data_IF_671956026925
#
_entry.id   IF_671956026925
#
_cell.length_a   1.000
_cell.length_b   1.000
_cell.length_c   1.000
_cell.angle_alpha   90.00
_cell.angle_beta   90.00
_cell.angle_gamma   90.00
#
_symmetry.space_group_name_H-M   'P 1'
#
loop_
_entity.id
_entity.type
_entity.pdbx_description
1 polymer ?
#
# COMPACT_ATOMS: atom_id res chain seq x y z
N UNK A 1 26.20 32.44 21.23
CA UNK A 1 26.85 31.00 21.70
C UNK A 1 25.34 30.03 21.13
N UNK A 2 25.13 30.12 20.08
CA UNK A 2 23.77 28.78 20.03
C UNK A 2 24.56 27.10 19.97
N UNK A 3 24.63 26.79 21.05
CA UNK A 3 25.01 25.85 20.71
C UNK A 3 23.69 24.58 19.57
N UNK A 4 24.39 23.91 18.55
CA UNK A 4 24.14 22.90 17.52
C UNK A 4 23.80 21.69 18.60
N UNK A 5 22.50 21.62 18.84
CA UNK A 5 22.32 20.16 19.09
C UNK A 5 22.35 18.95 18.11
N UNK A 6 23.86 18.29 18.75
CA UNK A 6 23.89 17.21 17.97
C UNK A 6 23.06 16.49 17.03
N UNK A 7 23.12 15.69 16.42
CA UNK A 7 22.38 14.61 16.08
C UNK A 7 22.65 13.21 17.01
N UNK A 8 23.64 13.05 17.57
CA UNK A 8 23.81 11.90 18.66
C UNK A 8 23.34 12.44 20.12
N UNK A 9 23.25 13.76 20.65
CA UNK A 9 22.35 13.95 21.52
C UNK A 9 21.09 14.19 21.61
N UNK A 10 20.25 14.44 20.16
CA UNK A 10 19.08 14.31 20.55
C UNK A 10 18.65 12.63 20.16
N UNK A 11 19.20 11.70 19.45
CA UNK A 11 18.64 10.83 19.83
C UNK A 11 18.99 9.77 20.87
N UNK A 12 20.27 10.51 21.65
CA UNK A 12 19.79 9.69 23.23
C UNK A 12 18.82 10.11 23.98
N UNK A 13 18.30 11.52 23.91
CA UNK A 13 16.96 11.80 24.41
C UNK A 13 16.10 11.24 24.15
N UNK A 14 15.82 10.50 22.60
CA UNK A 14 14.80 9.50 22.77
C UNK A 14 14.57 8.22 22.94
N UNK A 15 15.61 7.56 23.05
CA UNK A 15 16.16 6.55 23.57
C UNK A 15 15.96 6.34 25.16
N UNK A 16 15.90 7.51 25.86
CA UNK A 16 15.76 7.92 27.32
C UNK A 16 14.04 7.83 27.76
N UNK A 17 13.18 8.21 27.11
CA UNK A 17 12.22 8.33 26.72
C UNK A 17 11.35 7.03 26.63
N UNK A 18 11.70 6.45 26.42
CA UNK A 18 11.42 4.57 25.60
C UNK A 18 11.13 3.98 27.08
N UNK A 19 11.56 3.69 28.01
CA UNK A 19 11.62 3.14 29.48
C UNK A 19 10.67 3.68 30.45
N UNK A 20 9.95 4.30 30.41
CA UNK A 20 8.76 4.55 31.46
C UNK A 20 7.48 3.16 31.17
N UNK A 21 7.85 2.74 32.28
CA UNK A 21 6.13 1.85 32.59
C UNK A 21 5.16 2.74 32.48
N UNK A 22 4.07 1.93 32.33
CA UNK A 22 2.71 2.80 31.85
C UNK A 22 2.09 2.53 33.75
N UNK A 23 1.84 3.83 34.45
CA UNK A 23 1.90 3.90 35.36
C UNK A 23 0.84 5.97 35.75
N UNK A 24 -0.10 5.32 34.51
CA UNK A 24 -1.38 6.78 34.33
C UNK A 24 -2.72 6.22 33.35
N UNK A 25 -3.06 5.00 34.03
CA UNK A 25 -4.50 4.57 33.64
C UNK A 25 -5.62 5.36 35.14
N UNK A 26 -5.87 6.06 34.30
CA UNK A 26 -6.83 6.95 35.23
C UNK A 26 -7.81 7.99 34.98
N UNK A 27 -6.84 9.12 34.27
CA UNK A 27 -7.20 10.50 34.42
C UNK A 27 -7.05 11.26 33.37
N UNK A 28 -6.67 10.32 31.90
CA UNK A 28 -6.44 10.75 30.91
C UNK A 28 -7.61 10.59 29.43
N UNK A 29 -8.91 10.52 30.07
CA UNK A 29 -10.08 10.50 29.51
C UNK A 29 -10.67 11.76 29.10
N UNK A 30 -9.81 12.70 29.95
CA UNK A 30 -10.98 13.98 29.80
C UNK A 30 -10.05 15.28 29.50
N UNK A 31 -8.64 15.13 29.15
CA UNK A 31 -7.72 15.99 28.87
C UNK A 31 -7.64 15.93 26.94
N UNK A 32 -8.04 14.78 26.41
CA UNK A 32 -7.59 14.83 25.24
C UNK A 32 -9.28 14.92 24.44
N UNK A 33 -10.23 15.25 24.64
CA UNK A 33 -11.85 15.70 24.48
C UNK A 33 -11.98 16.71 23.14
N UNK A 34 -10.28 17.90 22.94
CA UNK A 34 -10.00 18.89 22.15
C UNK A 34 -9.11 18.60 21.34
N UNK A 35 -7.96 17.75 21.40
CA UNK A 35 -7.11 17.53 20.87
C UNK A 35 -7.05 17.31 19.71
N UNK A 36 -6.69 17.63 18.16
CA UNK A 36 -6.75 17.32 17.03
C UNK A 36 -5.69 16.61 16.93
N UNK A 37 -5.80 15.67 15.60
CA UNK A 37 -4.51 14.71 15.19
C UNK A 37 -3.45 15.65 14.48
N UNK A 38 -2.24 16.29 14.32
CA UNK A 38 -1.21 16.35 13.84
C UNK A 38 -0.98 15.34 12.78
N UNK A 39 -1.36 15.57 11.20
CA UNK A 39 -0.88 15.09 10.29
C UNK A 39 0.23 15.28 9.33
N UNK A 40 1.11 14.85 9.03
CA UNK A 40 1.91 15.23 7.90
C UNK A 40 2.00 13.96 6.84
N UNK A 41 2.06 14.45 5.93
CA UNK A 41 1.95 14.21 4.47
C UNK A 41 3.65 13.90 3.34
N UNK A 42 3.57 12.65 3.31
CA UNK A 42 4.95 11.89 3.06
C UNK A 42 4.96 11.66 1.68
N UNK A 43 4.87 12.17 0.48
CA UNK A 43 4.73 12.12 -0.88
C UNK A 43 3.54 13.25 -1.36
N UNK A 44 3.70 13.84 -1.87
CA UNK A 44 2.66 14.82 -2.49
C UNK A 44 2.24 14.55 -3.82
N UNK A 45 2.10 13.22 -4.59
CA UNK A 45 2.02 13.05 -5.40
C UNK A 45 0.64 12.88 -5.94
N UNK A 46 0.07 12.11 -6.83
CA UNK A 46 -1.34 11.81 -7.76
C UNK A 46 -2.38 11.50 -6.16
N UNK A 47 -2.06 10.32 -5.40
CA UNK A 47 -2.92 9.93 -4.61
C UNK A 47 -3.10 10.77 -3.50
N UNK A 48 -1.81 11.16 -2.74
CA UNK A 48 -1.91 12.02 -1.87
C UNK A 48 -3.08 13.24 -1.80
N UNK A 49 -2.50 14.26 -3.37
CA UNK A 49 -3.50 15.04 -3.90
C UNK A 49 -4.55 14.95 -4.35
N UNK A 50 -5.27 13.65 -4.60
CA UNK A 50 -6.81 13.37 -5.34
C UNK A 50 -7.66 12.96 -4.13
N UNK A 51 -6.61 11.80 -3.21
CA UNK A 51 -7.59 11.25 -2.26
C UNK A 51 -7.20 11.38 -0.62
N UNK A 52 -6.26 11.39 -0.43
CA UNK A 52 -5.70 11.43 1.10
C UNK A 52 -6.02 12.61 1.92
N UNK A 53 -5.52 13.70 1.28
CA UNK A 53 -5.43 15.39 1.68
C UNK A 53 -7.18 15.79 1.87
N UNK A 54 -8.27 15.88 0.63
CA UNK A 54 -9.35 15.78 0.77
C UNK A 54 -9.95 15.41 1.80
N UNK A 55 -9.57 14.12 1.88
CA UNK A 55 -10.54 13.28 3.60
C UNK A 55 -10.25 13.69 4.48
N UNK A 56 -8.72 13.97 4.82
CA UNK A 56 -7.86 14.73 6.06
C UNK A 56 -8.63 15.85 6.28
N UNK A 57 -8.58 16.94 5.07
CA UNK A 57 -9.08 18.33 5.09
C UNK A 57 -10.70 18.11 5.49
N UNK A 58 -11.50 17.20 5.35
CA UNK A 58 -12.98 17.07 5.46
C UNK A 58 -12.77 16.62 7.35
N UNK A 59 -12.34 16.14 7.53
CA UNK A 59 -12.04 16.40 9.25
C UNK A 59 -11.09 16.68 9.73
N UNK A 60 -11.44 17.97 9.50
CA UNK A 60 -11.45 19.48 10.30
C UNK A 60 -11.25 19.48 12.13
N UNK A 61 -12.49 18.58 12.03
CA UNK A 61 -13.00 18.58 13.59
C UNK A 61 -11.80 17.99 14.26
N UNK A 62 -11.40 16.77 13.88
CA UNK A 62 -10.38 16.32 14.55
C UNK A 62 -8.88 15.43 13.92
N UNK A 63 -8.44 15.95 12.81
CA UNK A 63 -7.38 16.16 12.43
C UNK A 63 -6.72 17.38 11.99
N UNK A 64 -5.69 17.84 11.69
CA UNK A 64 -4.85 18.98 11.06
C UNK A 64 -3.92 18.39 10.42
N UNK A 65 -3.86 18.58 9.28
CA UNK A 65 -2.42 18.91 8.07
C UNK A 65 -1.58 20.13 8.74
N UNK A 66 0.03 19.61 9.49
CA UNK A 66 0.87 20.54 9.80
C UNK A 66 2.24 20.82 9.11
N UNK A 67 2.41 19.27 8.10
CA UNK A 67 3.66 18.91 7.65
C UNK A 67 3.68 18.52 6.34
N UNK A 68 4.09 18.96 5.03
CA UNK A 68 4.22 18.25 4.12
C UNK A 68 5.78 17.34 3.46
N UNK A 69 6.04 16.75 2.78
CA UNK A 69 7.41 16.08 2.75
C UNK A 69 7.43 15.99 1.02
N UNK A 70 8.03 16.34 0.04
CA UNK A 70 8.42 15.87 -1.40
C UNK A 70 9.92 15.63 -2.20
N UNK A 71 10.47 15.27 -2.19
CA UNK A 71 11.69 15.46 -3.11
C UNK A 71 11.49 16.49 -4.62
N UNK A 72 10.54 16.73 -5.02
CA UNK A 72 10.24 17.96 -5.75
C UNK A 72 9.48 18.97 -4.69
N UNK A 73 10.21 20.21 -4.90
CA UNK A 73 9.79 21.08 -3.96
C UNK A 73 8.55 21.87 -4.47
N UNK A 74 8.32 21.86 -5.85
CA UNK A 74 6.98 22.25 -6.27
C UNK A 74 6.03 21.57 -6.06
N UNK A 75 5.80 20.16 -5.53
CA UNK A 75 5.06 19.68 -5.57
C UNK A 75 4.40 19.96 -4.26
N UNK A 76 5.60 19.97 -2.87
CA UNK A 76 5.13 19.99 -1.60
C UNK A 76 4.60 21.37 -1.40
N UNK A 77 5.33 22.68 -2.30
CA UNK A 77 4.51 23.77 -2.34
C UNK A 77 3.17 23.63 -2.63
N UNK A 78 2.95 23.03 -4.04
CA UNK A 78 2.10 23.04 -4.51
C UNK A 78 0.51 22.27 -3.27
N UNK A 79 1.11 21.36 -2.55
CA UNK A 79 0.37 20.66 -1.43
C UNK A 79 0.02 21.43 -0.10
N UNK A 80 1.10 21.86 0.02
CA UNK A 80 1.19 23.33 1.17
C UNK A 80 0.36 24.56 1.21
N UNK A 81 0.31 25.03 -0.29
CA UNK A 81 -0.63 25.99 -0.33
C UNK A 81 -2.05 25.95 -1.07
N UNK A 82 -2.74 24.34 -1.07
CA UNK A 82 -4.04 23.92 -1.48
C UNK A 82 -4.33 23.60 0.45
N UNK A 83 -3.39 23.16 1.54
CA UNK A 83 -4.28 22.66 2.66
C UNK A 83 -4.27 24.29 3.18
N UNK A 84 -2.86 25.22 2.84
CA UNK A 84 -3.44 26.45 3.71
C UNK A 84 -4.73 27.03 3.40
N UNK A 85 -4.91 27.42 1.86
CA UNK A 85 -5.99 27.91 0.92
C UNK A 85 -7.19 26.89 1.71
N UNK A 86 -7.17 25.75 2.09
CA UNK A 86 -8.32 24.95 2.70
C UNK A 86 -8.60 25.64 4.16
N UNK A 87 -7.63 25.80 5.27
CA UNK A 87 -7.56 26.26 6.53
C UNK A 87 -8.07 27.48 6.85
N UNK A 88 -7.50 28.29 5.39
CA UNK A 88 -8.55 29.78 5.71
C UNK A 88 -7.99 30.38 7.03
N UNK A 89 -7.29 30.11 8.33
CA UNK A 89 -7.02 30.62 9.42
C UNK A 89 -5.62 31.26 9.16
N UNK A 90 -4.83 31.28 7.99
CA UNK A 90 -3.56 32.03 8.30
C UNK A 90 -2.09 31.11 8.49
N UNK A 91 -2.77 29.60 9.16
CA UNK A 91 -1.36 28.91 9.99
C UNK A 91 -0.67 28.40 8.38
N UNK A 92 0.40 28.63 8.91
CA UNK A 92 1.45 27.66 7.79
C UNK A 92 1.67 25.93 7.52
N UNK A 93 1.70 25.59 7.09
CA UNK A 93 1.97 24.06 6.35
C UNK A 93 3.40 23.90 6.57
N UNK A 94 4.55 23.40 7.17
CA UNK A 94 5.64 22.58 6.91
C UNK A 94 6.04 22.71 5.85
N UNK A 95 7.71 22.65 5.18
CA UNK A 95 7.48 21.89 3.76
C UNK A 95 9.04 21.14 3.97
N UNK A 96 8.86 19.98 3.98
CA UNK A 96 10.52 19.26 4.25
C UNK A 96 10.55 18.25 2.84
N UNK A 97 11.97 18.35 2.73
CA UNK A 97 12.41 17.64 1.75
C UNK A 97 13.11 16.78 2.10
N UNK A 98 13.24 15.83 3.93
CA UNK A 98 13.76 14.71 4.23
C UNK A 98 12.60 14.62 4.60
N UNK A 99 12.06 13.02 4.61
CA UNK A 99 10.66 12.18 5.75
C UNK A 99 11.67 12.30 6.92
N UNK A 100 12.82 11.76 7.31
CA UNK A 100 13.67 12.31 8.81
C UNK A 100 13.06 12.86 9.66
N UNK A 101 12.87 14.01 8.70
CA UNK A 101 12.79 15.19 9.84
C UNK A 101 11.38 15.68 10.39
N UNK A 102 10.81 14.87 8.99
CA UNK A 102 9.19 15.23 9.52
C UNK A 102 8.97 13.90 10.27
N UNK A 103 9.53 12.79 10.85
CA UNK A 103 9.21 11.88 11.34
C UNK A 103 10.04 12.06 12.58
N UNK A 104 11.11 12.78 12.66
CA UNK A 104 11.97 13.63 14.36
C UNK A 104 10.52 14.97 14.99
N UNK A 105 9.30 15.25 13.86
CA UNK A 105 8.48 16.14 15.03
C UNK A 105 8.22 15.54 15.97
N UNK A 106 8.18 16.54 17.33
CA UNK A 106 7.56 15.89 18.49
C UNK A 106 5.95 16.28 18.55
N UNK A 107 5.37 17.37 17.45
CA UNK A 107 4.11 17.39 17.56
C UNK A 107 3.48 17.13 15.91
N UNK A 108 4.02 15.76 15.59
CA UNK A 108 3.60 15.20 14.70
C UNK A 108 3.11 13.63 15.33
N UNK A 109 1.56 13.53 15.17
CA UNK A 109 1.21 12.53 15.54
C UNK A 109 0.82 11.33 14.62
N UNK A 110 0.72 11.20 13.36
CA UNK A 110 0.22 10.70 12.45
C UNK A 110 1.11 10.96 11.08
N UNK A 111 1.40 9.99 10.38
CA UNK A 111 2.33 9.99 8.58
C UNK A 111 1.23 9.47 7.76
N UNK A 112 1.00 10.29 6.54
CA UNK A 112 0.36 9.58 5.84
C UNK A 112 1.80 9.03 4.59
N UNK A 113 1.72 8.21 4.39
CA UNK A 113 2.95 7.95 3.31
C UNK A 113 2.18 7.49 1.92
N UNK A 114 2.52 8.19 0.79
CA UNK A 114 1.83 8.41 -0.26
C UNK A 114 3.17 8.37 -1.42
N UNK A 115 4.43 7.67 -1.04
CA UNK A 115 5.60 7.51 -1.99
C UNK A 115 5.39 6.37 -2.84
N UNK A 116 6.51 6.19 -3.85
CA UNK A 116 6.39 4.86 -4.74
C UNK A 116 6.71 3.72 -4.07
N UNK A 117 6.22 2.70 -4.27
CA UNK A 117 5.98 1.36 -3.98
C UNK A 117 7.49 0.76 -2.98
N UNK A 118 9.05 1.11 -3.84
CA UNK A 118 9.74 0.82 -3.58
C UNK A 118 10.80 1.56 -2.14
N UNK A 119 9.84 2.74 -2.09
CA UNK A 119 9.93 3.83 -0.59
C UNK A 119 9.27 3.53 0.51
N UNK A 120 8.43 2.42 0.43
CA UNK A 120 7.39 2.11 1.59
C UNK A 120 8.32 1.65 2.78
N UNK A 121 8.71 0.81 2.55
CA UNK A 121 9.51 0.16 3.88
C UNK A 121 10.73 1.06 4.55
N UNK A 122 10.92 1.99 3.98
CA UNK A 122 12.20 2.76 4.55
C UNK A 122 11.15 3.61 4.84
N UNK A 123 10.49 4.46 4.55
CA UNK A 123 9.63 5.32 5.57
C UNK A 123 8.74 5.23 6.36
N UNK A 124 8.59 4.12 6.19
CA UNK A 124 7.02 3.21 7.54
C UNK A 124 8.31 2.32 8.25
N UNK A 125 9.45 1.72 8.08
CA UNK A 125 9.85 1.98 9.27
C UNK A 125 10.46 3.22 10.03
N UNK A 126 10.95 3.82 9.68
CA UNK A 126 11.17 5.76 10.40
C UNK A 126 9.94 5.83 11.12
N UNK A 127 8.92 5.92 10.47
CA UNK A 127 8.02 6.31 11.23
C UNK A 127 6.66 5.61 12.41
N UNK A 128 7.71 4.37 12.52
CA UNK A 128 6.91 3.60 13.28
C UNK A 128 7.85 3.55 14.33
N UNK A 129 9.27 3.58 14.53
CA UNK A 129 10.38 3.67 15.00
C UNK A 129 10.57 4.82 15.52
N UNK A 130 10.31 5.78 15.13
CA UNK A 130 9.74 7.47 15.73
C UNK A 130 8.52 7.46 16.39
N UNK A 131 7.68 6.40 16.69
CA UNK A 131 6.36 6.72 17.22
C UNK A 131 5.32 7.27 16.71
N UNK A 132 5.08 7.47 15.47
CA UNK A 132 4.18 7.76 14.39
C UNK A 132 2.83 6.71 14.31
N UNK A 133 1.77 7.01 14.07
CA UNK A 133 0.91 6.35 13.77
C UNK A 133 0.94 5.96 12.11
N UNK A 134 0.38 5.20 11.58
CA UNK A 134 0.86 5.25 9.88
C UNK A 134 -0.22 4.90 9.26
N UNK A 135 -0.37 6.02 8.17
CA UNK A 135 -0.94 4.98 6.91
C UNK A 135 0.02 4.97 5.92
N UNK A 136 -0.41 3.93 5.39
CA UNK A 136 0.77 3.11 4.22
C UNK A 136 -0.14 2.84 3.07
N UNK A 137 0.04 3.52 1.79
CA UNK A 137 -0.65 3.68 0.56
C UNK A 137 -0.07 1.47 -0.08
N UNK A 138 -0.72 1.42 -0.59
CA UNK A 138 -0.59 -0.09 -1.30
C UNK A 138 -0.04 -0.12 -2.39
N UNK A 139 1.27 -0.99 -2.63
CA UNK A 139 0.98 -2.01 -2.16
C UNK A 139 1.88 -1.91 -0.85
N UNK A 140 1.32 -2.90 0.05
CA UNK A 140 2.11 -2.59 1.42
C UNK A 140 3.65 -2.51 1.21
N UNK A 141 4.44 -3.48 0.54
CA UNK A 141 5.93 -2.98 0.65
C UNK A 141 6.13 -3.58 -1.21
N UNK A 142 7.34 -3.48 -1.44
CA UNK A 142 7.69 -3.75 -2.65
C UNK A 142 8.39 -5.42 -2.81
N UNK A 143 8.87 -5.87 -1.36
CA UNK A 143 9.39 -7.35 -1.19
C UNK A 143 8.54 -8.07 -0.44
N UNK A 144 8.57 -9.16 0.01
CA UNK A 144 8.08 -10.04 0.78
C UNK A 144 8.19 -9.91 1.90
N UNK A 145 10.22 -10.01 2.35
CA UNK A 145 11.01 -9.58 3.58
C UNK A 145 10.62 -8.13 4.12
N UNK A 146 10.70 -7.25 3.16
CA UNK A 146 10.04 -6.23 3.67
C UNK A 146 8.79 -5.50 4.57
N UNK A 147 7.68 -6.45 4.07
CA UNK A 147 6.49 -6.78 4.57
C UNK A 147 6.45 -7.12 5.68
N UNK A 148 6.93 -8.54 5.83
CA UNK A 148 7.13 -9.04 7.08
C UNK A 148 7.57 -8.29 7.95
N UNK A 149 8.91 -7.71 7.74
CA UNK A 149 9.77 -6.99 8.51
C UNK A 149 8.62 -5.63 9.46
N UNK A 150 7.88 -5.03 8.55
CA UNK A 150 7.60 -3.82 8.60
C UNK A 150 5.79 -4.63 9.75
N UNK A 151 5.29 -5.34 9.61
CA UNK A 151 4.28 -5.83 10.36
C UNK A 151 4.78 -6.63 11.30
N UNK A 152 6.09 -6.97 11.65
CA UNK A 152 7.05 -6.98 13.28
C UNK A 152 6.78 -6.06 13.95
N UNK A 153 7.27 -5.11 13.30
CA UNK A 153 7.79 -3.57 14.19
C UNK A 153 6.25 -3.29 14.25
N UNK A 154 5.09 -3.17 13.59
CA UNK A 154 4.26 -2.45 14.11
C UNK A 154 3.79 -3.34 15.26
N UNK A 155 3.76 -4.37 15.06
CA UNK A 155 3.39 -5.09 16.04
C UNK A 155 4.05 -5.12 16.90
N UNK A 156 5.38 -4.91 17.20
CA UNK A 156 6.21 -4.72 17.98
C UNK A 156 5.75 -2.83 18.97
N UNK A 157 5.58 -2.46 18.72
CA UNK A 157 5.45 -0.81 19.02
C UNK A 157 4.18 -0.88 19.07
N UNK A 158 3.22 -1.59 18.57
CA UNK A 158 2.00 -1.53 18.98
C UNK A 158 1.45 -0.06 18.39
N UNK A 159 1.66 0.14 17.15
CA UNK A 159 1.49 0.96 15.85
C UNK A 159 0.16 0.93 15.46
N UNK A 160 -0.54 2.24 15.75
CA UNK A 160 -1.75 2.42 14.78
C UNK A 160 -1.12 2.32 13.35
N UNK A 161 -1.37 1.28 12.49
CA UNK A 161 -0.80 1.53 11.23
C UNK A 161 -2.73 0.80 10.22
N UNK A 162 -2.73 1.55 9.02
CA UNK A 162 -3.76 1.03 8.15
C UNK A 162 -2.76 1.31 7.01
N UNK A 163 -3.72 -0.23 5.97
CA UNK A 163 -2.59 0.12 4.68
C UNK A 163 -3.94 0.60 3.84
N UNK A 164 -3.59 1.46 2.54
CA UNK A 164 -4.85 2.53 1.44
C UNK A 164 -5.28 1.06 0.85
N UNK A 165 -5.78 -0.42 1.73
CA UNK A 165 -7.02 -0.85 1.13
C UNK A 165 -8.27 -0.76 1.49
N UNK A 166 -8.55 0.78 0.76
CA UNK A 166 -10.16 1.54 0.31
C UNK A 166 -11.29 0.51 -0.19
N UNK A 167 -10.82 -0.47 -0.74
CA UNK A 167 -11.97 -1.25 -1.26
C UNK A 167 -12.90 -2.34 0.01
N UNK A 168 -12.23 -2.34 1.06
CA UNK A 168 -12.44 -2.95 2.42
C UNK A 168 -13.33 -2.09 2.95
N UNK A 169 -13.45 -0.99 2.91
CA UNK A 169 -14.35 0.39 3.37
C UNK A 169 -15.75 0.62 2.22
N UNK A 170 -15.46 -0.29 1.36
CA UNK A 170 -17.11 -0.24 0.17
C UNK A 170 -17.61 -1.36 1.01
N UNK A 171 -18.83 -0.31 0.90
CA UNK A 171 -20.33 -1.79 1.28
C UNK A 171 -20.47 -3.11 0.46
N UNK A 172 -20.10 -2.66 -1.03
CA UNK A 172 -20.23 -4.13 -1.88
C UNK A 172 -18.95 -5.32 -1.77
N UNK A 173 -18.03 -4.80 -1.54
CA UNK A 173 -17.09 -5.44 -1.10
C UNK A 173 -17.06 -6.28 -0.10
N UNK A 174 -17.60 -5.31 1.25
CA UNK A 174 -18.08 -6.03 2.51
C UNK A 174 -19.05 -6.55 2.58
N UNK A 175 -20.44 -6.96 1.91
CA UNK A 175 -21.34 -7.23 1.98
C UNK A 175 -20.88 -8.85 1.19
N UNK A 176 -20.07 -8.72 -0.34
CA UNK A 176 -20.06 -9.72 -0.72
C UNK A 176 -18.66 -11.21 0.39
N UNK A 177 -17.86 -9.78 0.84
CA UNK A 177 -17.20 -10.52 1.91
C UNK A 177 -17.27 -11.44 3.35
N UNK A 178 -18.48 -10.65 3.81
CA UNK A 178 -19.31 -11.02 4.78
C UNK A 178 -19.97 -12.25 4.69
N UNK A 179 -20.69 -12.24 3.63
CA UNK A 179 -21.77 -13.61 2.74
C UNK A 179 -20.99 -14.34 2.23
N UNK A 180 -19.57 -14.28 1.44
CA UNK A 180 -18.89 -15.67 1.49
C UNK A 180 -18.41 -15.56 3.07
N UNK A 181 -17.82 -15.52 3.76
CA UNK A 181 -17.51 -16.03 5.64
C UNK A 181 -18.51 -16.83 6.00
N UNK A 182 -20.03 -15.96 5.93
CA UNK A 182 -20.85 -16.57 6.50
C UNK A 182 -21.37 -18.26 5.79
N UNK A 183 -20.77 -18.69 4.88
CA UNK A 183 -21.04 -19.91 4.18
C UNK A 183 -22.26 -19.45 3.61
N UNK A 184 -22.66 -18.57 2.83
CA UNK A 184 -23.71 -18.22 1.60
C UNK A 184 -23.63 -18.89 0.27
N UNK A 185 -22.37 -19.46 0.10
CA UNK A 185 -22.14 -20.00 -1.33
C UNK A 185 -21.34 -22.06 -0.84
N UNK A 186 -21.52 -21.83 0.38
CA UNK A 186 -20.99 -23.14 0.80
C UNK A 186 -19.21 -23.04 0.53
N UNK A 187 -19.08 -24.15 0.64
CA UNK A 187 -17.29 -24.58 -0.42
C UNK A 187 -16.53 -23.52 -0.65
N UNK A 188 -16.34 -22.70 -0.87
CA UNK A 188 -15.48 -21.83 -2.68
C UNK A 188 -14.55 -22.67 -2.84
N UNK A 189 -14.96 -22.88 -4.41
CA UNK A 189 -14.47 -23.34 -5.63
C UNK A 189 -13.25 -22.85 -6.34
N UNK A 190 -13.61 -21.70 -6.53
CA UNK A 190 -13.20 -20.88 -7.25
C UNK A 190 -13.07 -19.49 -7.05
N UNK A 191 -12.09 -18.58 -7.24
CA UNK A 191 -12.55 -16.81 -7.08
C UNK A 191 -11.95 -17.04 -8.46
N UNK A 192 -12.42 -15.94 -9.05
CA UNK A 192 -11.59 -15.07 -10.66
C UNK A 192 -11.45 -14.13 -9.81
N UNK A 193 -10.64 -13.69 -10.64
CA UNK A 193 -9.99 -12.26 -10.13
C UNK A 193 -9.36 -11.21 -11.67
N UNK A 194 -10.46 -10.35 -11.77
CA UNK A 194 -9.97 -9.84 -12.98
C UNK A 194 -9.39 -8.64 -12.82
N UNK A 195 -8.70 -8.26 -13.64
CA UNK A 195 -7.62 -6.92 -13.60
C UNK A 195 -7.18 -6.83 -15.14
N UNK A 196 -6.64 -5.54 -15.48
CA UNK A 196 -6.46 -5.04 -16.96
C UNK A 196 -5.32 -5.41 -17.33
N UNK A 197 -4.63 -4.89 -18.31
CA UNK A 197 -3.11 -5.37 -18.67
C UNK A 197 -2.28 -4.15 -18.45
N UNK A 198 -1.33 -4.30 -18.15
CA UNK A 198 -0.13 -3.22 -18.58
C UNK A 198 -0.20 -3.34 -20.43
N UNK A 199 0.35 -1.91 -20.76
CA UNK A 199 0.30 -1.38 -22.03
C UNK A 199 1.89 -1.50 -22.18
N UNK A 200 2.67 -1.98 -23.45
CA UNK A 200 3.98 -1.17 -23.45
C UNK A 200 3.90 0.60 -23.83
N UNK A 201 4.53 0.79 -23.37
CA UNK A 201 5.12 2.37 -24.24
C UNK A 201 6.11 3.05 -23.10
N UNK A 202 6.04 4.27 -22.81
CA UNK A 202 7.21 4.85 -22.06
C UNK A 202 8.11 5.40 -23.40
N UNK A 203 8.86 6.26 -22.85
CA UNK A 203 10.39 6.96 -23.97
C UNK A 203 11.42 6.83 -23.05
N UNK A 204 12.62 5.88 -23.47
CA UNK A 204 13.70 5.80 -22.95
C UNK A 204 14.50 7.14 -22.84
N UNK A 205 14.46 8.11 -23.75
CA UNK A 205 15.57 9.20 -23.92
C UNK A 205 15.41 9.90 -22.44
N UNK A 206 16.81 9.92 -22.30
CA UNK A 206 17.40 10.56 -21.12
C UNK A 206 17.31 12.50 -21.09
N UNK A 207 16.46 13.13 -20.31
CA UNK A 207 16.19 14.31 -20.07
C UNK A 207 16.98 14.75 -18.83
N UNK A 208 16.87 15.99 -18.94
CA UNK A 208 17.84 16.91 -17.31
C UNK A 208 17.36 16.69 -16.38
N UNK A 209 17.78 16.58 -15.68
CA UNK A 209 16.59 16.51 -13.84
C UNK A 209 16.51 18.18 -13.62
N UNK A 210 14.72 17.68 -13.28
CA UNK A 210 14.81 19.33 -13.28
C UNK A 210 14.96 19.76 -12.17
N UNK A 211 15.35 21.15 -11.71
CA UNK A 211 16.13 21.88 -10.78
C UNK A 211 15.41 21.82 -9.29
N UNK A 212 14.24 21.39 -8.91
CA UNK A 212 13.38 21.74 -8.18
C UNK A 212 13.21 20.13 -7.88
N UNK A 213 13.69 18.62 -8.23
CA UNK A 213 13.48 17.44 -7.71
C UNK A 213 14.83 16.73 -7.93
N UNK A 214 15.09 16.16 -6.47
CA UNK A 214 16.15 15.59 -6.23
C UNK A 214 15.92 14.18 -6.64
N UNK A 215 16.45 14.10 -7.88
CA UNK A 215 16.23 12.69 -8.37
C UNK A 215 16.93 11.50 -8.18
N UNK A 216 18.25 11.51 -7.73
CA UNK A 216 19.28 10.72 -6.67
C UNK A 216 19.12 10.45 -5.85
N UNK A 217 17.80 11.27 -4.75
CA UNK A 217 17.35 10.65 -3.53
C UNK A 217 16.23 9.54 -4.11
N UNK A 218 15.27 9.70 -5.01
CA UNK A 218 14.02 9.36 -5.21
C UNK A 218 14.31 8.19 -5.46
N UNK A 219 15.63 8.01 -6.36
CA UNK A 219 16.26 6.48 -7.02
C UNK A 219 15.78 5.33 -5.59
N UNK A 220 16.34 5.62 -4.53
CA UNK A 220 16.03 5.37 -3.54
C UNK A 220 17.32 4.19 -3.44
N UNK A 221 16.65 2.96 -2.85
CA UNK A 221 17.69 1.56 -2.82
C UNK A 221 17.73 1.33 -4.17
N UNK A 222 17.67 1.69 -5.47
CA UNK A 222 17.73 1.32 -6.70
C UNK A 222 19.15 1.84 -7.36
N UNK A 223 19.10 1.33 -8.35
CA UNK A 223 20.39 1.55 -9.53
C UNK A 223 20.44 3.04 -9.28
N UNK A 224 21.52 3.32 -8.80
CA UNK A 224 21.98 5.30 -8.81
C UNK A 224 22.42 5.97 -10.24
N UNK A 225 22.75 5.10 -11.29
CA UNK A 225 23.34 5.32 -12.60
C UNK A 225 22.20 5.44 -13.53
N UNK A 226 20.98 5.09 -13.19
CA UNK A 226 19.83 5.54 -13.96
C UNK A 226 19.69 6.81 -14.16
N UNK A 227 19.30 6.79 -15.74
CA UNK A 227 19.33 8.84 -16.03
C UNK A 227 17.84 8.90 -15.89
N UNK A 228 17.45 10.37 -15.70
CA UNK A 228 16.58 10.78 -15.11
C UNK A 228 15.58 10.69 -16.96
N UNK A 229 14.16 10.32 -16.86
CA UNK A 229 13.22 10.75 -17.44
C UNK A 229 12.03 11.19 -17.24
N UNK A 230 10.98 11.97 -17.24
CA UNK A 230 9.71 12.27 -16.65
C UNK A 230 8.83 11.13 -16.68
N UNK A 231 8.65 10.31 -17.83
CA UNK A 231 8.01 9.10 -18.16
C UNK A 231 8.27 7.67 -17.28
N UNK A 232 9.28 7.92 -16.47
CA UNK A 232 9.90 6.87 -15.63
C UNK A 232 9.27 7.48 -14.26
N UNK A 233 9.16 8.76 -13.52
CA UNK A 233 9.17 9.42 -12.19
C UNK A 233 7.21 9.49 -12.40
N UNK A 234 7.25 10.49 -12.96
CA UNK A 234 5.52 11.84 -12.70
C UNK A 234 6.16 12.66 -13.36
N UNK A 235 4.87 13.09 -13.92
CA UNK A 235 4.80 14.54 -14.62
C UNK A 235 5.07 15.81 -13.98
N UNK A 236 5.97 16.38 -14.13
CA UNK A 236 6.68 17.93 -13.84
C UNK A 236 5.34 18.76 -14.02
N UNK A 237 4.12 18.48 -14.75
CA UNK A 237 2.78 19.05 -14.92
C UNK A 237 1.85 19.16 -13.88
N UNK A 238 2.07 19.96 -12.75
CA UNK A 238 1.23 19.93 -12.17
C UNK A 238 -0.49 19.79 -12.23
N UNK A 239 -0.86 20.93 -13.07
CA UNK A 239 -2.29 20.85 -13.37
C UNK A 239 -2.76 19.64 -14.20
N UNK A 240 -1.68 18.58 -14.24
CA UNK A 240 -2.06 17.10 -14.43
C UNK A 240 -1.27 16.17 -13.33
N UNK A 241 -1.69 16.49 -12.47
CA UNK A 241 -0.79 15.86 -10.97
C UNK A 241 -2.14 14.36 -11.19
N UNK A 242 -3.03 14.55 -11.49
CA UNK A 242 -3.84 13.22 -11.88
C UNK A 242 -3.26 12.04 -12.66
N UNK A 243 -2.11 12.68 -13.61
CA UNK A 243 -1.68 10.99 -14.58
C UNK A 243 -1.06 10.33 -13.74
N UNK A 244 -1.08 9.05 -14.07
CA UNK A 244 -0.77 7.44 -13.54
C UNK A 244 0.86 8.18 -13.73
N UNK A 245 2.05 7.78 -12.63
CA UNK A 245 3.19 8.30 -12.74
C UNK A 245 4.09 6.82 -14.02
N UNK A 246 4.66 6.68 -14.97
CA UNK A 246 5.50 5.59 -15.27
C UNK A 246 5.97 4.25 -14.60
N UNK A 247 6.63 5.06 -13.23
CA UNK A 247 7.06 4.07 -12.24
C UNK A 247 6.40 2.80 -12.06
N UNK A 248 5.06 2.95 -12.09
CA UNK A 248 4.33 1.82 -11.54
C UNK A 248 4.65 0.63 -13.03
N UNK A 249 5.37 0.83 -14.24
CA UNK A 249 5.43 -0.13 -15.12
C UNK A 249 6.69 -0.44 -14.82
N UNK A 250 7.48 0.01 -14.02
CA UNK A 250 9.31 -0.32 -14.36
C UNK A 250 9.65 -1.19 -13.20
N UNK A 251 9.89 -2.47 -13.24
CA UNK A 251 10.94 -2.81 -12.33
C UNK A 251 12.42 -2.24 -12.25
N UNK A 252 12.76 -2.17 -11.06
CA UNK A 252 12.48 -2.61 -9.70
C UNK A 252 11.16 -1.08 -8.87
N UNK A 253 11.14 -0.53 -9.54
CA UNK A 253 9.97 0.96 -8.75
C UNK A 253 8.72 -0.09 -8.64
N UNK A 254 8.05 -0.71 -9.58
CA UNK A 254 7.05 -1.09 -9.41
C UNK A 254 6.51 -2.58 -10.01
N UNK A 255 5.69 -3.44 -10.06
CA UNK A 255 5.47 -4.25 -10.99
C UNK A 255 3.72 -4.29 -11.94
N UNK A 256 3.83 -3.26 -12.50
CA UNK A 256 2.19 -3.44 -13.20
C UNK A 256 1.45 -3.31 -12.45
N UNK A 257 0.46 -4.36 -13.12
CA UNK A 257 -1.15 -4.10 -12.67
C UNK A 257 -0.99 -5.54 -11.39
N UNK A 258 -0.46 -6.64 -11.42
CA UNK A 258 -0.15 -7.37 -10.14
C UNK A 258 -0.27 -6.92 -8.82
N UNK A 259 0.87 -6.00 -8.65
CA UNK A 259 0.98 -4.93 -7.39
C UNK A 259 0.51 -3.73 -7.15
N UNK A 260 -0.10 -3.35 -8.56
CA UNK A 260 -1.02 -2.39 -8.70
C UNK A 260 -2.43 -2.43 -8.26
N UNK A 261 -3.42 -2.71 -8.94
CA UNK A 261 -4.75 -3.79 -9.21
C UNK A 261 -4.70 -4.69 -8.26
N UNK A 262 -3.82 -5.89 -8.57
CA UNK A 262 -4.13 -6.85 -7.57
C UNK A 262 -3.71 -6.85 -6.03
N UNK A 263 -3.23 -6.13 -5.39
CA UNK A 263 -3.23 -5.94 -4.19
C UNK A 263 -4.46 -5.37 -4.02
N UNK A 264 -5.86 -4.90 -4.67
CA UNK A 264 -6.32 -4.08 -4.40
C UNK A 264 -7.92 -5.57 -4.30
N UNK A 265 -7.54 -6.11 -5.47
CA UNK A 265 -8.92 -7.52 -5.83
C UNK A 265 -7.85 -8.73 -5.08
N UNK A 266 -7.34 -8.84 -4.91
CA UNK A 266 -6.32 -10.26 -4.41
C UNK A 266 -6.65 -10.02 -2.67
N UNK A 267 -6.43 -8.71 -2.63
CA UNK A 267 -6.69 -8.51 -0.54
C UNK A 267 -7.99 -8.92 -0.49
N UNK A 268 -8.97 -8.47 -1.47
CA UNK A 268 -10.62 -8.78 -1.21
C UNK A 268 -10.70 -10.28 -1.37
N UNK A 269 -9.96 -10.85 -2.81
CA UNK A 269 -10.39 -12.38 -2.70
C UNK A 269 -10.17 -13.39 -1.49
N UNK A 270 -8.46 -12.67 -0.59
CA UNK A 270 -8.25 -13.52 0.25
C UNK A 270 -9.00 -13.22 1.81
N UNK A 271 -9.42 -11.82 1.92
CA UNK A 271 -10.28 -11.41 3.13
C UNK A 271 -11.95 -12.14 2.91
N UNK A 272 -12.48 -12.50 1.39
CA UNK A 272 -13.47 -13.36 1.68
C UNK A 272 -12.95 -14.82 1.58
N UNK A 273 -11.85 -14.99 1.78
CA UNK A 273 -11.67 -16.43 1.82
C UNK A 273 -11.20 -16.91 3.30
N UNK A 274 -10.98 -16.01 4.30
CA UNK A 274 -10.68 -15.84 5.30
C UNK A 274 -9.34 -16.76 5.74
N UNK A 275 -8.56 -16.62 4.39
CA UNK A 275 -7.17 -17.64 4.44
C UNK A 275 -5.81 -16.48 4.59
N UNK A 276 -4.95 -17.49 5.23
CA UNK A 276 -3.73 -16.83 5.32
C UNK A 276 -2.73 -16.58 4.05
N UNK A 277 -3.43 -17.38 2.94
CA UNK A 277 -2.17 -16.87 2.01
C UNK A 277 -2.60 -18.26 1.07
N UNK A 278 -2.15 -18.44 0.16
CA UNK A 278 -2.00 -19.97 -0.92
C UNK A 278 -0.81 -20.74 -0.43
N UNK A 279 -1.02 -21.85 -1.02
CA UNK A 279 0.38 -23.24 -0.70
C UNK A 279 1.35 -23.09 -2.06
N UNK A 280 0.17 -22.33 -3.44
CA UNK A 280 1.14 -22.19 -4.80
C UNK A 280 0.67 -21.44 -5.29
N UNK A 281 1.26 -21.41 -6.53
CA UNK A 281 1.44 -20.06 -7.46
C UNK A 281 1.76 -20.70 -8.66
N UNK A 282 0.99 -20.75 -9.83
CA UNK A 282 1.01 -21.54 -10.94
C UNK A 282 0.94 -20.18 -12.36
N UNK A 283 1.90 -20.02 -12.90
CA UNK A 283 0.94 -19.65 -14.13
C UNK A 283 2.04 -18.77 -15.57
N UNK A 284 1.42 -18.73 -16.46
CA UNK A 284 2.35 -17.42 -17.73
C UNK A 284 1.52 -16.25 -17.40
N UNK A 285 2.68 -15.47 -18.22
CA UNK A 285 2.36 -14.27 -19.07
C UNK A 285 3.40 -13.56 -20.04
N UNK A 286 2.34 -13.01 -20.87
CA UNK A 286 3.39 -11.82 -21.91
C UNK A 286 4.22 -10.97 -21.55
N UNK A 287 5.52 -10.66 -22.02
CA UNK A 287 6.51 -9.85 -21.20
C UNK A 287 5.80 -8.72 -22.29
N UNK A 288 6.80 -7.41 -22.36
CA UNK A 288 6.65 -5.83 -23.51
C UNK A 288 7.35 -6.25 -24.20
N UNK A 289 7.35 -5.68 -24.79
CA UNK A 289 8.43 -5.63 -26.33
C UNK A 289 9.53 -4.61 -25.45
N UNK A 290 10.81 -5.33 -25.43
CA UNK A 290 11.58 -4.44 -24.88
C UNK A 290 12.66 -3.62 -26.20
N UNK A 291 12.09 -3.41 -27.25
CA UNK A 291 12.37 -2.38 -28.16
C UNK A 291 13.56 -1.37 -27.88
N UNK A 292 14.47 -0.97 -28.63
CA UNK A 292 15.01 -0.12 -27.45
C UNK A 292 14.56 1.28 -27.69
N UNK A 293 13.36 1.78 -28.03
CA UNK A 293 12.50 2.66 -27.93
C UNK A 293 11.34 3.01 -26.79
N UNK A 294 11.24 2.13 -25.98
CA UNK A 294 10.29 1.63 -25.26
C UNK A 294 10.76 1.60 -23.96
N UNK A 295 10.17 2.27 -22.55
CA UNK A 295 10.92 2.08 -21.78
C UNK A 295 10.47 1.17 -20.67
N UNK A 296 8.57 1.07 -20.40
CA UNK A 296 8.31 -0.14 -19.66
C UNK A 296 8.86 -1.67 -19.72
N UNK A 297 8.63 -2.54 -19.09
CA UNK A 297 9.21 -3.51 -19.14
C UNK A 297 8.83 -4.63 -17.83
N UNK A 298 7.32 -4.18 -17.07
CA UNK A 298 7.08 -5.75 -16.82
C UNK A 298 6.36 -5.90 -17.53
N UNK A 299 5.41 -7.67 -17.06
CA UNK A 299 4.72 -8.15 -17.98
C UNK A 299 3.06 -7.82 -18.45
N UNK A 300 2.62 -7.99 -19.68
CA UNK A 300 1.70 -7.38 -20.34
C UNK A 300 0.05 -8.15 -20.03
N UNK A 301 0.37 -9.21 -20.40
CA UNK A 301 -0.81 -10.17 -20.01
C UNK A 301 -0.54 -11.41 -18.91
N UNK A 302 -1.65 -11.86 -18.59
CA UNK A 302 -1.35 -13.20 -17.40
C UNK A 302 -2.47 -14.26 -17.05
N UNK A 303 -1.97 -15.15 -16.64
CA UNK A 303 -2.94 -16.38 -16.26
C UNK A 303 -2.36 -16.92 -15.32
N UNK A 304 -2.43 -16.36 -14.02
CA UNK A 304 -2.05 -17.11 -12.68
C UNK A 304 -3.04 -17.95 -11.71
N UNK A 305 -3.07 -18.97 -11.20
CA UNK A 305 -3.57 -20.36 -10.33
C UNK A 305 -3.06 -19.89 -9.09
N UNK A 306 -3.57 -19.38 -8.19
CA UNK A 306 -3.35 -19.60 -7.09
C UNK A 306 -3.86 -20.62 -6.10
N UNK A 307 -3.37 -21.69 -5.39
CA UNK A 307 -4.17 -23.14 -4.79
C UNK A 307 -4.04 -22.56 -3.37
N UNK A 308 -4.90 -22.55 -2.23
CA UNK A 308 -6.06 -22.50 -1.03
C UNK A 308 -6.58 -23.15 -0.49
N UNK A 309 -6.67 -23.42 0.68
CA UNK A 309 -7.18 -24.23 1.76
C UNK A 309 -6.99 -25.35 1.01
N UNK A 310 -5.80 -26.00 1.25
CA UNK A 310 -4.52 -27.77 0.92
C UNK A 310 -4.73 -27.85 -0.43
N UNK A 311 -6.02 -26.73 -1.41
CA UNK A 311 -6.03 -27.51 -2.90
C UNK A 311 -7.82 -27.57 -3.16
N UNK A 312 -8.09 -26.91 -2.00
CA UNK A 312 -9.38 -26.65 -2.33
C UNK A 312 -10.18 -25.92 -2.96
N UNK A 313 -9.39 -24.65 -3.36
CA UNK A 313 -9.87 -23.29 -3.52
C UNK A 313 -8.95 -22.75 -4.61
N UNK A 314 -9.37 -23.05 -5.68
CA UNK A 314 -8.56 -21.95 -6.86
C UNK A 314 -8.66 -20.79 -6.74
N UNK A 315 -7.51 -19.85 -7.11
CA UNK A 315 -8.02 -18.62 -6.85
C UNK A 315 -7.13 -18.34 -8.43
N UNK A 316 -7.90 -17.95 -9.23
CA UNK A 316 -7.65 -17.74 -10.68
C UNK A 316 -7.39 -16.19 -11.01
N UNK A 317 -6.27 -15.49 -11.38
CA UNK A 317 -6.42 -14.13 -12.00
C UNK A 317 -5.81 -14.29 -13.18
N UNK A 318 -6.48 -13.30 -14.32
CA UNK A 318 -6.66 -13.00 -15.57
C UNK A 318 -6.97 -11.86 -16.03
N UNK A 319 -6.78 -11.74 -17.15
CA UNK A 319 -6.99 -10.03 -17.70
C UNK A 319 -8.41 -10.50 -18.37
N UNK A 320 -8.70 -11.85 -19.14
CA UNK A 320 -9.86 -12.16 -19.72
C UNK A 320 -11.39 -11.83 -18.81
N UNK A 321 -10.77 -12.04 -17.22
CA UNK A 321 -12.26 -11.79 -16.35
C UNK A 321 -12.36 -10.06 -16.51
N UNK A 322 -13.67 -10.46 -16.04
CA UNK A 322 -14.61 -8.62 -15.60
C UNK A 322 -13.48 -8.02 -14.60
N UNK A 323 -13.51 -7.04 -14.70
CA UNK A 323 -12.68 -6.52 -13.24
C UNK A 323 -13.14 -6.63 -12.30
N UNK A 324 -13.01 -7.03 -11.05
CA UNK A 324 -13.60 -7.65 -9.99
C UNK A 324 -13.01 -8.50 -9.22
N UNK A 325 -13.62 -8.85 -8.39
CA UNK A 325 -13.83 -10.72 -7.70
C UNK A 325 -14.91 -11.07 -7.73
N UNK A 326 -14.64 -12.33 -8.62
CA UNK A 326 -16.21 -13.53 -8.20
C UNK A 326 -15.71 -14.90 -7.27
N UNK A 327 -16.56 -14.90 -6.10
CA UNK A 327 -16.94 -16.07 -5.28
C UNK A 327 -17.56 -17.24 -6.06
N UNK A 328 -17.37 -18.05 -6.18
CA UNK A 328 -17.90 -19.63 -7.10
C UNK A 328 -17.81 -20.90 -5.79
N UNK A 329 -19.32 -20.84 -5.41
CA UNK A 329 -19.35 -22.29 -4.32
C UNK A 329 -19.42 -23.51 -5.43
N UNK A 330 -19.61 -24.76 -4.63
CA UNK A 330 -19.18 -25.69 -5.22
C UNK A 330 -20.63 -26.12 -6.10
N UNK A 331 -21.31 -25.61 -5.73
CA UNK A 331 -22.86 -25.92 -6.61
C UNK A 331 -22.61 -25.12 -7.84
N UNK A 332 -21.81 -24.25 -8.20
CA UNK A 332 -21.94 -23.22 -9.25
C UNK A 332 -22.83 -21.69 -8.61
N UNK A 333 -23.47 -21.76 -7.65
CA UNK A 333 -23.59 -20.11 -7.31
C UNK A 333 -22.68 -19.36 -7.10
N UNK A 334 -22.94 -18.01 -7.05
CA UNK A 334 -21.68 -17.07 -7.51
C UNK A 334 -22.24 -15.45 -6.63
N UNK A 335 -21.19 -14.98 -5.81
CA UNK A 335 -21.38 -13.46 -5.64
C UNK A 335 -19.63 -12.96 -6.52
N UNK A 336 -20.36 -11.65 -7.09
CA UNK A 336 -19.42 -10.55 -7.28
C UNK A 336 -19.58 -9.59 -6.89
N UNK A 337 -18.20 -8.61 -6.61
CA UNK A 337 -17.78 -7.64 -6.18
C UNK A 337 -16.99 -6.62 -7.25
N UNK A 338 -17.39 -5.29 -7.38
CA UNK A 338 -16.57 -4.34 -8.38
C UNK A 338 -16.59 -2.76 -8.06
N UNK A 339 -15.66 -2.01 -8.14
CA UNK A 339 -15.52 -0.47 -7.66
C UNK A 339 -17.03 0.02 -9.19
N UNK A 340 -17.20 -1.24 -10.13
CA UNK A 340 -18.14 -0.52 -10.94
C UNK A 340 -17.76 0.58 -11.73
N UNK A 341 -18.64 1.43 -12.86
CA UNK A 341 -18.03 2.56 -13.62
C UNK A 341 -17.57 3.47 -13.13
N UNK A 342 -17.00 3.37 -11.75
CA UNK A 342 -16.36 4.80 -11.43
C UNK A 342 -14.78 4.46 -11.94
N UNK A 343 -14.59 4.92 -13.12
CA UNK A 343 -12.91 5.47 -13.73
C UNK A 343 -12.74 6.89 -12.99
N UNK A 344 -12.18 6.08 -11.34
CA UNK A 344 -11.01 6.84 -10.93
C UNK A 344 -10.14 8.11 -11.84
N UNK A 345 -9.42 7.54 -12.36
CA UNK A 345 -8.39 8.09 -13.52
C UNK A 345 -8.40 7.38 -14.86
N UNK A 346 -7.98 8.10 -16.17
CA UNK A 346 -8.26 7.40 -17.59
C UNK A 346 -7.17 6.40 -17.54
N UNK A 347 -6.74 5.99 -16.89
CA UNK A 347 -5.74 4.68 -17.04
C UNK A 347 -6.19 3.29 -15.92
N UNK A 348 -7.83 3.52 -15.00
CA UNK A 348 -8.22 2.98 -14.44
C UNK A 348 -8.58 1.25 -15.46
N UNK A 349 -9.06 0.60 -14.93
CA UNK A 349 -9.46 -0.72 -15.97
C UNK A 349 -10.94 -0.20 -15.87
N UNK A 350 -12.02 -0.27 -17.24
CA UNK A 350 -13.81 -0.15 -17.40
C UNK A 350 -14.30 -1.36 -16.40
N UNK A 351 -14.93 -1.24 -15.67
CA UNK A 351 -15.67 -2.05 -15.61
C UNK A 351 -16.82 -2.57 -16.22
N UNK A 352 -17.27 -3.37 -16.40
CA UNK A 352 -18.62 -3.97 -17.21
C UNK A 352 -19.89 -4.15 -16.68
N UNK A 353 -19.90 -4.27 -15.34
CA UNK A 353 -20.63 -4.44 -14.25
C UNK A 353 -21.01 -3.27 -13.53
N UNK A 354 -22.29 -3.10 -13.02
CA UNK A 354 -22.66 -1.73 -12.12
C UNK A 354 -22.10 -2.10 -10.54
N UNK A 355 -21.85 -1.22 -9.79
CA UNK A 355 -21.33 -1.73 -8.34
C UNK A 355 -22.66 -2.22 -7.51
N UNK A 356 -23.99 -2.56 -7.83
CA UNK A 356 -24.65 -3.24 -7.47
C UNK A 356 -25.38 -4.62 -7.31
N UNK A 357 -24.90 -4.84 -8.88
CA UNK A 357 -24.95 -6.28 -9.49
C UNK A 357 -24.24 -7.36 -8.44
N UNK A 358 -24.32 -7.75 -7.23
CA UNK A 358 -23.61 -9.13 -6.70
C UNK A 358 -23.56 -10.29 -7.02
N UNK A 359 -24.43 -10.50 -8.25
CA UNK A 359 -25.02 -11.86 -8.99
C UNK A 359 -25.85 -12.53 -7.90
N UNK A 360 -26.46 -13.55 -8.17
CA UNK A 360 -27.73 -14.30 -8.78
C UNK A 360 -28.08 -14.89 -7.22
N UNK A 361 -27.11 -14.93 -6.39
CA UNK A 361 -27.84 -15.34 -5.40
C UNK A 361 -27.67 -14.31 -3.95
N UNK A 362 -27.42 -13.15 -4.31
CA UNK A 362 -27.66 -11.30 -3.88
C UNK A 362 -29.36 -11.80 -4.19
N UNK A 363 -29.31 -11.55 -5.44
CA UNK A 363 -30.77 -11.35 -6.02
C UNK A 363 -31.93 -12.76 -5.45
N UNK A 364 -31.73 -13.79 -5.28
CA UNK A 364 -32.66 -15.02 -4.55
C UNK A 364 -32.67 -15.06 -4.00
N UNK A 365 -31.84 -14.63 -2.97
CA UNK A 365 -31.51 -14.63 -1.26
C UNK A 365 -31.19 -13.24 -0.74
N UNK A 366 -31.93 -12.26 -0.80
CA UNK A 366 -31.25 -11.00 -0.45
C UNK A 366 -31.55 -10.83 1.29
N UNK A 367 -32.00 -11.76 2.02
CA UNK A 367 -31.78 -11.93 3.54
C UNK A 367 -30.66 -11.96 4.00
N UNK A 368 -30.35 -13.32 2.78
CA UNK A 368 -28.93 -13.63 3.26
C UNK A 368 -27.63 -12.63 3.06
N UNK A 369 -27.77 -11.62 2.18
CA UNK A 369 -26.77 -10.25 2.38
C UNK A 369 -26.97 -9.66 3.65
N UNK A 370 -25.29 -9.23 4.25
CA UNK A 370 -25.42 -8.58 5.40
C UNK A 370 -26.36 -7.07 5.13
N UNK A 371 -27.11 -6.65 5.89
CA UNK A 371 -27.57 -4.89 5.88
C UNK A 371 -25.56 -4.70 5.98
N UNK A 372 -25.63 -3.41 4.86
CA UNK A 372 -24.74 -2.81 5.05
C UNK A 372 -24.66 -1.34 4.85
N UNK A 373 -24.75 -0.83 6.28
CA UNK A 373 -25.24 1.08 5.90
C UNK A 373 -24.04 1.40 6.05
N UNK A 374 -24.05 2.25 4.80
CA UNK A 374 -22.91 3.29 4.25
C UNK A 374 -22.73 4.16 5.32
N UNK A 375 -21.42 4.52 6.04
CA UNK A 375 -20.99 5.05 6.60
C UNK A 375 -20.70 6.86 6.90
N UNK A 376 -20.73 7.25 5.19
CA UNK A 376 -20.48 8.10 5.03
C UNK A 376 -20.22 8.37 3.56
N UNK A 377 -20.32 10.09 2.86
CA UNK A 377 -20.17 10.10 1.53
C UNK A 377 -19.65 9.57 0.54
N UNK A 378 -18.35 9.53 0.91
CA UNK A 378 -17.73 8.85 0.02
C UNK A 378 -16.67 7.87 0.77
N UNK A 379 -16.65 6.55 -0.06
CA UNK A 379 -15.64 5.18 0.60
C UNK A 379 -13.85 5.61 0.49
N UNK A 380 -13.57 6.05 0.14
CA UNK A 380 -12.05 6.75 0.62
C UNK A 380 -11.84 7.55 2.11
N UNK A 381 -13.35 8.28 2.40
CA UNK A 381 -13.84 8.71 2.88
C UNK A 381 -13.87 7.97 4.56
N UNK A 382 -14.46 6.89 3.92
CA UNK A 382 -14.92 6.26 5.16
C UNK A 382 -13.95 5.46 6.25
N UNK A 383 -12.48 5.20 5.28
CA UNK A 383 -11.33 4.29 4.92
C UNK A 383 -10.45 5.25 6.08
N UNK A 384 -9.95 6.67 5.42
CA UNK A 384 -9.68 7.63 5.91
C UNK A 384 -10.05 7.79 7.46
N UNK A 385 -11.05 8.16 7.64
CA UNK A 385 -12.17 7.96 9.01
C UNK A 385 -11.74 7.34 10.02
N UNK A 386 -11.81 5.80 9.94
CA UNK A 386 -11.16 4.62 10.19
C UNK A 386 -9.60 4.75 10.62
N UNK A 387 -8.81 5.20 10.25
CA UNK A 387 -7.90 5.26 10.41
C UNK A 387 -7.60 6.57 11.50
N UNK A 388 -7.95 7.70 11.28
CA UNK A 388 -8.07 8.84 12.29
C UNK A 388 -8.30 8.36 13.70
N UNK A 389 -10.17 7.61 13.97
CA UNK A 389 -10.68 7.19 15.05
C UNK A 389 -9.56 6.26 15.53
N UNK A 390 -9.20 5.65 14.67
CA UNK A 390 -8.35 4.41 15.04
C UNK A 390 -6.87 5.08 16.37
N UNK A 391 -6.22 6.24 15.11
CA UNK A 391 -5.37 6.87 15.78
C UNK A 391 -5.61 8.37 17.21
N UNK A 392 -6.85 8.65 16.87
CA UNK A 392 -7.65 8.91 18.45
C UNK A 392 -7.96 7.72 19.63
N UNK A 393 -8.22 6.69 19.50
CA UNK A 393 -8.38 5.80 20.54
C UNK A 393 -6.99 5.33 20.49
N UNK A 394 -5.94 5.40 19.95
CA UNK A 394 -4.72 4.54 20.19
C UNK A 394 -4.74 3.17 19.92
N UNK A 395 -6.02 2.86 18.97
CA UNK A 395 -6.09 1.00 19.66
C UNK A 395 -5.79 0.54 17.97
N UNK A 396 -4.93 0.16 17.69
CA UNK A 396 -4.26 -1.01 16.55
C UNK A 396 -5.36 -1.77 15.67
N UNK A 397 -6.56 -2.33 17.04
CA UNK A 397 -7.04 -3.41 16.84
C UNK A 397 -8.44 -2.80 15.39
N UNK A 398 -8.58 -1.05 15.82
CA UNK A 398 -9.66 -0.55 15.16
C UNK A 398 -9.44 -0.50 13.41
N UNK A 399 -8.28 -0.95 12.94
CA UNK A 399 -7.76 -0.39 11.48
C UNK A 399 -8.40 -1.56 11.02
N UNK A 400 -9.28 -1.50 9.75
CA UNK A 400 -9.71 -2.39 8.68
C UNK A 400 -8.82 -3.31 7.98
N UNK A 401 -8.13 -2.84 7.89
CA UNK A 401 -6.51 -2.94 7.23
C UNK A 401 -4.81 -2.92 8.25
N UNK A 402 -4.83 -3.71 9.08
CA UNK A 402 -3.97 -3.51 9.67
C UNK A 402 -2.45 -4.20 8.95
N UNK A 403 -1.21 -3.93 9.58
CA UNK A 403 0.01 -4.08 8.85
C UNK A 403 0.37 -5.66 8.03
N UNK A 404 -0.64 -6.43 9.65
CA UNK A 404 -0.23 -8.10 9.04
C UNK A 404 -1.01 -8.30 8.01
N UNK A 405 -2.61 -7.98 7.57
CA UNK A 405 -3.22 -8.09 6.47
C UNK A 405 -2.60 -7.37 5.52
N UNK A 406 -2.45 -6.03 5.29
CA UNK A 406 -1.53 -5.27 4.28
C UNK A 406 -0.42 -6.22 3.42
N UNK A 407 0.64 -7.08 4.78
CA UNK A 407 1.79 -8.08 4.35
C UNK A 407 1.21 -9.02 3.39
N UNK A 408 0.41 -9.66 4.00
CA UNK A 408 -0.69 -10.64 3.50
C UNK A 408 -1.03 -10.92 1.95
N UNK A 409 -1.34 -9.99 1.81
CA UNK A 409 -2.01 -9.44 0.71
C UNK A 409 -0.88 -8.85 -0.48
N UNK A 410 -0.04 -8.21 -0.06
CA UNK A 410 1.05 -8.06 -1.20
C UNK A 410 1.49 -9.23 -1.46
N UNK A 411 2.05 -9.89 -0.27
CA UNK A 411 2.23 -11.53 -0.54
C UNK A 411 2.16 -12.42 -1.67
N UNK A 412 0.83 -12.02 -1.60
CA UNK A 412 -0.29 -12.91 -2.66
C UNK A 412 0.12 -12.08 -4.12
N UNK A 413 0.27 -10.57 -4.28
CA UNK A 413 0.93 -10.23 -5.64
C UNK A 413 2.34 -10.40 -5.55
N UNK A 414 2.77 -10.61 -4.81
CA UNK A 414 4.63 -10.65 -4.97
C UNK A 414 5.08 -12.26 -5.53
N UNK A 415 4.11 -13.13 -4.96
CA UNK A 415 4.46 -14.54 -5.25
C UNK A 415 3.77 -14.99 -6.83
N UNK A 416 2.40 -13.63 -7.43
CA UNK A 416 2.73 -13.90 -9.14
C UNK A 416 3.72 -13.37 -9.55
N UNK A 417 4.50 -12.28 -8.75
CA UNK A 417 5.29 -11.37 -9.62
C UNK A 417 6.22 -12.66 -9.95
N UNK A 418 6.83 -13.14 -8.99
CA UNK A 418 8.12 -13.95 -8.69
C UNK A 418 7.78 -15.26 -9.61
N UNK A 419 6.29 -15.84 -9.83
CA UNK A 419 6.71 -16.83 -10.38
C UNK A 419 6.34 -16.75 -12.23
N UNK A 420 5.93 -15.60 -12.32
CA UNK A 420 5.81 -14.56 -13.92
C UNK A 420 7.36 -14.66 -14.27
N UNK A 421 7.95 -13.97 -13.22
CA UNK A 421 9.58 -13.41 -13.18
C UNK A 421 10.93 -15.09 -13.54
N UNK A 422 10.55 -15.91 -12.86
CA UNK A 422 11.03 -17.47 -12.58
C UNK A 422 10.56 -18.30 -14.10
N UNK A 423 9.28 -17.83 -14.83
CA UNK A 423 8.55 -18.70 -15.41
C UNK A 423 8.86 -17.65 -17.02
N UNK A 424 9.97 -16.93 -16.81
CA UNK A 424 10.52 -15.75 -17.90
C UNK A 424 11.41 -16.67 -19.20
N UNK A 425 10.40 -16.51 -20.38
CA UNK A 425 11.30 -17.76 -21.85
C UNK A 425 10.92 -19.12 -21.22
N UNK A 426 9.68 -19.37 -20.34
CA UNK A 426 9.13 -20.92 -20.55
C UNK A 426 7.79 -20.41 -21.28
N UNK A 427 7.80 -21.64 -22.07
CA UNK A 427 6.06 -21.96 -22.79
C UNK A 427 5.10 -22.35 -21.94
N UNK A 428 5.83 -23.34 -21.12
CA UNK A 428 4.30 -23.93 -20.35
C UNK A 428 4.27 -22.97 -18.80
N UNK A 429 4.99 -21.76 -18.14
CA UNK A 429 5.19 -21.18 -17.53
C UNK A 429 5.93 -21.95 -16.65
N UNK A 430 5.52 -21.56 -14.92
CA UNK A 430 6.44 -21.90 -13.81
C UNK A 430 5.25 -22.51 -12.60
N UNK A 431 5.76 -23.05 -11.80
CA UNK A 431 5.17 -23.49 -10.53
C UNK A 431 6.10 -22.97 -9.30
N UNK A 432 5.49 -22.42 -8.77
CA UNK A 432 6.02 -22.00 -7.41
C UNK A 432 5.29 -22.52 -6.11
N UNK A 433 6.19 -23.20 -5.53
CA UNK A 433 4.89 -23.35 -4.00
C UNK A 433 5.01 -22.48 -3.12
N UNK A 434 4.75 -22.57 -1.89
CA UNK A 434 4.56 -21.42 -0.68
C UNK A 434 3.79 -22.32 0.65
N UNK A 435 4.80 -22.11 1.55
CA UNK A 435 4.10 -22.41 2.86
C UNK A 435 3.79 -20.59 3.56
N UNK A 436 3.01 -20.83 3.59
CA UNK A 436 2.16 -19.23 4.42
C UNK A 436 2.41 -19.04 5.67
N UNK A 437 3.21 -19.93 6.72
CA UNK A 437 3.34 -20.31 7.66
C UNK A 437 4.63 -19.66 7.96
N UNK A 438 5.59 -20.37 7.21
CA UNK A 438 6.83 -20.37 7.62
C UNK A 438 7.56 -19.03 6.26
N UNK A 439 6.60 -18.81 5.29
CA UNK A 439 6.93 -17.73 4.71
C UNK A 439 8.06 -17.96 3.74
N UNK A 440 8.45 -19.75 3.32
CA UNK A 440 9.38 -20.17 2.35
C UNK A 440 8.66 -20.97 1.19
N UNK A 441 9.46 -20.54 0.02
CA UNK A 441 9.49 -21.20 -1.05
C UNK A 441 9.74 -22.21 -0.97
N UNK A 442 11.25 -23.05 -0.64
CA UNK A 442 11.68 -23.98 -0.71
C UNK A 442 12.73 -24.01 -2.19
N UNK A 443 12.50 -22.72 -2.87
CA UNK A 443 13.61 -22.59 -4.03
C UNK A 443 14.31 -21.47 -3.99
N UNK A 444 15.36 -21.96 -3.94
CA UNK A 444 16.54 -20.40 -3.22
C UNK A 444 16.76 -19.59 -4.32
N UNK A 445 16.57 -19.68 -5.67
CA UNK A 445 16.20 -18.80 -6.76
C UNK A 445 15.07 -17.62 -6.20
N UNK A 446 13.89 -18.14 -5.74
CA UNK A 446 13.10 -17.73 -5.60
C UNK A 446 12.87 -16.76 -3.98
N UNK A 447 13.83 -17.03 -3.57
CA UNK A 447 13.51 -16.60 -1.77
C UNK A 447 14.75 -15.31 -1.97
N UNK A 448 15.28 -15.57 -3.35
CA UNK A 448 16.41 -14.28 -3.43
C UNK A 448 15.29 -13.23 -3.85
N UNK A 449 14.83 -13.26 -4.79
CA UNK A 449 13.52 -12.23 -5.04
C UNK A 449 12.79 -11.61 -3.49
N UNK A 450 12.42 -12.20 -2.76
CA UNK A 450 12.21 -11.89 -1.72
C UNK A 450 12.43 -10.92 -0.81
N UNK A 451 13.90 -10.85 -1.12
CA UNK A 451 14.73 -9.63 -0.12
C UNK A 451 14.60 -8.35 -1.12
N UNK A 452 14.77 -7.23 -0.06
CA UNK A 452 14.95 -5.96 -0.30
C UNK A 452 16.37 -5.29 -1.26
N UNK A 453 15.53 -4.44 -2.04
CA UNK A 453 16.66 -3.90 -2.58
C UNK A 453 17.96 -3.01 -1.27
N UNK A 454 18.83 -3.17 -1.28
CA UNK A 454 19.59 -2.35 -0.64
C UNK A 454 21.13 -1.45 -1.55
N UNK A 455 21.36 -0.29 -1.04
CA UNK A 455 22.04 0.72 -1.51
C UNK A 455 22.62 1.62 -0.35
N UNK A 456 23.42 1.62 0.38
CA UNK A 456 24.02 2.96 1.10
C UNK A 456 23.53 3.18 2.32
N UNK A 457 22.95 4.06 2.60
CA UNK A 457 21.94 5.04 3.47
C UNK A 457 20.22 4.51 3.04
N UNK A 458 20.45 3.51 1.73
CA UNK A 458 18.90 3.48 1.82
C UNK A 458 18.20 1.47 2.02
N UNK A 459 19.49 1.24 2.86
CA UNK A 459 19.51 -0.37 2.95
C UNK A 459 18.53 -0.21 4.14
N UNK A 460 17.83 -1.36 4.56
CA UNK A 460 16.91 -1.39 6.03
C UNK A 460 17.60 -1.79 7.55
N UNK A 461 19.05 -2.32 7.01
CA UNK A 461 19.48 -2.83 8.22
C UNK A 461 20.24 -1.73 8.59
N UNK A 462 21.27 -0.28 7.65
CA UNK A 462 21.27 0.87 7.88
C UNK A 462 20.65 1.74 9.20
N UNK A 463 19.06 1.83 8.50
CA UNK A 463 17.57 2.54 8.44
C UNK A 463 17.82 1.86 10.28
N UNK A 464 17.36 0.79 10.10
CA UNK A 464 17.23 0.09 11.81
C UNK A 464 18.29 0.33 12.67
N UNK A 465 19.60 0.70 12.18
CA UNK A 465 20.63 0.29 12.83
C UNK A 465 20.59 2.18 13.74
N UNK A 466 20.02 2.86 12.83
CA UNK A 466 19.69 4.43 13.49
C UNK A 466 18.78 4.66 14.73
N UNK A 467 18.14 3.34 14.72
CA UNK A 467 17.20 3.25 16.03
C UNK A 467 17.55 2.23 17.16
N UNK A 468 19.18 1.74 16.83
CA UNK A 468 19.52 1.26 17.91
C UNK A 468 18.88 -0.95 17.87
N UNK A 469 18.06 -0.94 16.36
CA UNK A 469 17.64 -1.86 16.33
C UNK A 469 18.85 -3.09 15.05
N UNK A 470 18.91 -4.54 15.00
CA UNK A 470 18.81 -5.18 13.85
C UNK A 470 17.76 -6.39 13.71
N UNK A 471 17.70 -7.07 12.69
CA UNK A 471 17.14 -8.00 12.25
C UNK A 471 16.35 -9.08 13.18
N UNK A 472 17.41 -9.37 13.92
CA UNK A 472 17.63 -10.48 14.94
C UNK A 472 16.73 -9.97 16.05
N UNK A 473 16.43 -9.02 16.73
CA UNK A 473 16.01 -7.84 17.54
C UNK A 473 14.28 -7.91 17.36
N UNK A 474 14.10 -8.20 16.02
CA UNK A 474 12.48 -8.17 15.13
C UNK A 474 11.99 -9.45 14.60
N UNK A 475 13.06 -10.47 14.96
CA UNK A 475 12.71 -12.17 14.55
C UNK A 475 12.86 -11.93 13.23
N UNK A 476 13.42 -11.35 12.35
CA UNK A 476 13.77 -11.32 10.73
C UNK A 476 15.04 -11.67 10.44
N UNK A 477 15.61 -12.30 9.19
CA UNK A 477 16.48 -12.35 8.50
C UNK A 477 16.80 -12.12 7.00
N UNK A 478 16.97 -11.05 6.58
CA UNK A 478 16.66 -10.39 5.37
C UNK A 478 18.10 -11.03 4.25
#
# INVERSE_FOLDING_TARGET
MEGKCSRRTFMKSMLAAGTAPALFGGCARGFFANRRINVALIGCGRISSEFELPCVLARRDIARIVAVCDLDSRRADFAARKIERAYADGAKVSRYHDYKEVCARPDVDAVMICVPDFWHALVATTAICSGKSVWLQKPFTQTIREGRLLANLAKRYRTVMQVGSQQRSWSQFRAVCEAVRSGVLGNIRCVEVGLGIDRSGGRRTAEPVPKTFDYQTWLGPTDPTVPYNETRCHTQDLDHIADRPGWIQLAPYGWGMITNWGAHHLDIARWGLGAIGPESVTGTCEWMDLSESRLWNVHTKYDLRYSFNGGLTDVHVCDRYQNGVKFIGEDGDWLFCTRGAVKITPSDPEPEVQPGDLGPIAASKPDLMPELKPQHSSVDQDHVDNFLEAVLARDPSMTVTNAEGGHRSTTICSLGQMCMELGRGRKDGFSLSWDPQTESTGNREADALMRPFARDCFDLKVNLAEFGLDLSSIGESL
#
